data_IF_133060603387
#
_entry.id   IF_133060603387
#
_cell.length_a   1.000
_cell.length_b   1.000
_cell.length_c   1.000
_cell.angle_alpha   90.00
_cell.angle_beta   90.00
_cell.angle_gamma   90.00
#
_symmetry.space_group_name_H-M   'P 1'
#
loop_
_entity.id
_entity.type
_entity.pdbx_description
1 polymer ?
#
# COMPACT_ATOMS: atom_id res chain seq x y z
N UNK A 1 -3.07 3.80 14.16
CA UNK A 1 -1.72 4.42 13.32
C UNK A 1 -1.11 3.63 12.41
N UNK A 2 -2.41 3.64 11.48
CA UNK A 2 -1.99 2.80 9.87
C UNK A 2 -0.46 3.52 9.69
N UNK A 3 0.07 2.30 9.67
CA UNK A 3 1.69 2.32 8.80
C UNK A 3 1.19 2.21 7.57
N UNK A 4 0.75 2.98 6.59
CA UNK A 4 0.50 2.63 5.04
C UNK A 4 2.17 3.29 4.27
N UNK A 5 2.36 2.49 3.93
CA UNK A 5 4.00 2.40 3.43
C UNK A 5 3.68 2.98 2.21
N UNK A 6 3.17 2.78 1.30
CA UNK A 6 2.50 3.22 -0.34
C UNK A 6 1.45 3.17 -0.98
N UNK A 7 0.60 3.99 -1.62
CA UNK A 7 -0.90 3.73 -2.39
C UNK A 7 -0.33 3.52 -3.35
N UNK A 8 -0.71 2.34 -4.64
CA UNK A 8 -0.64 1.90 -5.83
C UNK A 8 -2.10 2.31 -6.32
N UNK A 9 -2.60 2.91 -7.13
CA UNK A 9 -3.46 2.93 -7.68
C UNK A 9 -4.06 1.88 -8.34
N UNK A 10 -3.32 0.69 -9.05
CA UNK A 10 -3.52 -0.43 -9.38
C UNK A 10 -3.81 -1.56 -8.54
N UNK A 11 -2.98 -1.28 -7.30
CA UNK A 11 -3.08 -2.83 -6.08
C UNK A 11 -3.69 -2.23 -5.06
N UNK A 12 -3.93 -1.25 -4.71
CA UNK A 12 -4.64 -0.96 -3.77
C UNK A 12 -3.46 -0.14 -2.19
N UNK A 13 -3.10 -0.20 -0.92
CA UNK A 13 -2.88 0.12 0.09
C UNK A 13 -1.87 -0.47 0.29
N UNK A 14 -0.38 -0.46 0.25
CA UNK A 14 0.68 -1.71 0.92
C UNK A 14 0.10 -1.61 2.67
N UNK A 15 -0.46 -2.25 3.49
CA UNK A 15 -0.09 -2.45 4.99
C UNK A 15 0.92 -2.51 5.27
N UNK A 16 1.33 -3.68 5.14
CA UNK A 16 2.89 -4.64 5.72
C UNK A 16 3.16 -5.54 4.10
N UNK A 17 4.69 -5.51 4.67
CA UNK A 17 5.36 -6.43 3.69
C UNK A 17 5.27 -7.35 4.70
N UNK A 18 5.02 -8.78 4.44
CA UNK A 18 5.07 -10.22 4.69
C UNK A 18 6.42 -10.60 4.29
N UNK A 19 7.02 -10.58 4.09
CA UNK A 19 8.27 -11.24 3.35
C UNK A 19 8.52 -10.59 1.99
N UNK A 20 10.54 -11.16 1.82
CA UNK A 20 10.79 -10.76 0.64
C UNK A 20 11.33 -12.34 0.25
N UNK A 21 10.95 -12.42 -1.53
CA UNK A 21 10.74 -13.80 -1.58
C UNK A 21 11.87 -13.92 -2.43
N UNK A 22 12.63 -12.63 -2.93
CA UNK A 22 13.66 -13.07 -4.65
C UNK A 22 14.37 -11.77 -4.86
N UNK A 23 15.62 -11.75 -4.55
CA UNK A 23 16.64 -10.08 -4.69
C UNK A 23 17.28 -10.80 -5.98
N UNK A 24 16.77 -9.60 -7.21
CA UNK A 24 17.15 -10.25 -8.31
C UNK A 24 18.47 -9.53 -9.06
N UNK A 25 19.45 -9.92 -9.96
CA UNK A 25 20.58 -9.15 -10.57
C UNK A 25 20.63 -7.46 -10.28
N UNK A 26 21.25 -6.93 -9.86
CA UNK A 26 22.00 -5.36 -9.99
C UNK A 26 21.85 -5.15 -12.11
N UNK A 27 21.10 -4.10 -12.41
CA UNK A 27 21.05 -3.71 -13.35
C UNK A 27 21.43 -2.33 -13.14
N UNK A 28 22.46 -2.02 -14.14
CA UNK A 28 23.70 -0.48 -13.60
C UNK A 28 22.19 0.17 -14.75
N UNK A 29 22.19 1.47 -13.91
CA UNK A 29 21.57 2.52 -14.73
C UNK A 29 22.61 3.55 -15.63
N UNK A 30 22.70 3.35 -16.62
CA UNK A 30 23.50 4.36 -17.63
C UNK A 30 23.93 5.45 -17.34
N UNK A 31 24.76 6.12 -16.68
CA UNK A 31 24.82 7.73 -17.04
C UNK A 31 25.13 7.85 -15.48
N UNK A 32 24.88 7.21 -14.46
CA UNK A 32 24.31 7.74 -13.47
C UNK A 32 25.09 6.75 -11.97
N UNK A 33 25.79 5.59 -11.99
CA UNK A 33 26.61 5.12 -11.85
C UNK A 33 26.05 4.30 -10.39
N UNK A 34 24.56 4.12 -10.57
CA UNK A 34 23.69 3.61 -9.70
C UNK A 34 23.32 2.13 -10.57
N UNK A 35 23.07 1.14 -9.30
CA UNK A 35 22.85 -0.06 -9.84
C UNK A 35 21.16 -0.02 -9.10
N UNK A 36 20.52 -0.72 -9.82
CA UNK A 36 18.86 -0.80 -9.20
C UNK A 36 18.63 -2.29 -9.47
N UNK A 37 18.17 -2.63 -8.41
CA UNK A 37 17.94 -4.30 -8.16
C UNK A 37 16.29 -4.59 -7.99
N UNK A 38 15.62 -5.41 -9.02
CA UNK A 38 14.46 -5.56 -8.66
C UNK A 38 13.96 -6.73 -8.04
N UNK A 39 13.70 -6.60 -6.38
CA UNK A 39 13.31 -6.76 -5.50
C UNK A 39 11.48 -7.66 -5.32
N UNK A 40 11.46 -8.88 -5.57
CA UNK A 40 10.24 -9.35 -5.52
C UNK A 40 9.59 -9.55 -3.99
N UNK A 41 8.33 -9.12 -3.35
CA UNK A 41 8.27 -8.90 -1.74
C UNK A 41 6.81 -9.51 -2.13
N UNK A 42 6.38 -10.00 -0.82
CA UNK A 42 4.67 -10.52 -0.68
C UNK A 42 4.48 -8.93 0.51
N UNK A 43 3.18 -8.68 0.05
CA UNK A 43 2.66 -7.77 1.45
C UNK A 43 1.27 -8.21 1.10
N UNK A 44 0.72 -7.99 2.28
CA UNK A 44 -0.96 -7.55 2.38
C UNK A 44 -1.23 -6.06 2.61
N UNK A 45 -1.85 -5.96 1.31
CA UNK A 45 -2.74 -4.90 0.65
C UNK A 45 -3.99 -5.00 1.11
N UNK A 46 -4.81 -3.78 1.21
CA UNK A 46 -6.00 -3.24 1.21
C UNK A 46 -6.57 -2.54 0.06
N UNK A 47 -7.46 -3.07 -0.73
CA UNK A 47 -7.89 -2.69 -1.68
C UNK A 47 -9.25 -2.67 -1.08
N UNK A 48 -9.88 -1.93 -1.06
CA UNK A 48 -11.70 -1.66 -0.98
C UNK A 48 -12.18 -1.94 -2.40
N UNK A 49 -13.74 -2.55 -2.66
CA UNK A 49 -14.13 -2.33 -3.60
C UNK A 49 -15.06 -1.57 -3.74
N UNK A 50 -16.17 -1.30 -4.87
CA UNK A 50 -17.12 -0.36 -5.09
C UNK A 50 -18.18 -1.93 -4.69
N UNK A 51 -19.25 -1.55 -3.79
CA UNK A 51 -20.40 -2.39 -3.30
C UNK A 51 -20.37 -3.04 -1.96
N UNK A 52 -18.60 -3.61 -1.50
CA UNK A 52 -18.16 -3.83 -0.39
C UNK A 52 -18.70 -3.37 0.43
N UNK A 53 -19.27 -4.22 1.78
CA UNK A 53 -19.73 -3.80 3.18
C UNK A 53 -18.38 -4.24 3.87
N UNK A 54 -17.99 -3.02 4.34
CA UNK A 54 -17.23 -2.85 5.57
C UNK A 54 -17.26 -1.78 6.75
N UNK A 55 -16.72 -2.74 7.86
CA UNK A 55 -17.21 -1.95 8.92
C UNK A 55 -15.87 -0.76 9.33
N UNK A 56 -16.35 0.34 9.67
CA UNK A 56 -15.81 1.63 9.62
C UNK A 56 -16.00 2.54 11.00
N UNK A 57 -15.12 2.95 11.73
CA UNK A 57 -15.41 3.95 12.88
C UNK A 57 -15.54 5.39 12.71
N UNK A 58 -16.36 5.93 12.85
CA UNK A 58 -16.45 7.48 12.23
C UNK A 58 -15.70 8.24 13.04
N UNK A 59 -14.65 8.60 12.64
CA UNK A 59 -13.48 9.33 13.14
C UNK A 59 -13.77 10.96 13.24
N UNK A 60 -14.72 11.84 12.65
CA UNK A 60 -14.56 13.49 12.35
C UNK A 60 -16.34 13.20 11.53
N UNK A 61 -17.01 14.12 12.27
CA UNK A 61 -18.23 14.24 11.66
C UNK A 61 -18.45 15.66 11.11
N UNK A 62 -18.66 16.04 10.13
CA UNK A 62 -19.06 17.69 9.98
C UNK A 62 -20.50 17.44 9.00
N UNK A 63 -21.13 19.06 9.14
CA UNK A 63 -22.51 19.06 8.34
C UNK A 63 -23.01 18.28 7.58
N UNK A 64 -21.78 18.71 6.26
CA UNK A 64 -21.95 18.33 5.09
C UNK A 64 -21.17 16.79 4.60
N UNK A 65 -20.94 16.26 5.55
CA UNK A 65 -19.48 15.03 5.36
C UNK A 65 -19.84 14.19 6.26
N UNK A 66 -19.45 13.06 6.47
CA UNK A 66 -18.96 12.09 7.50
C UNK A 66 -17.44 11.23 6.66
N UNK A 67 -16.84 11.43 7.57
CA UNK A 67 -15.19 10.59 8.11
C UNK A 67 -15.24 9.23 8.47
N UNK A 68 -15.19 8.01 7.23
CA UNK A 68 -14.79 6.92 8.13
C UNK A 68 -13.66 6.62 7.60
N UNK A 69 -12.81 6.06 8.95
CA UNK A 69 -11.83 5.41 9.12
C UNK A 69 -12.11 3.81 9.11
N UNK A 70 -11.37 3.02 8.02
CA UNK A 70 -11.30 1.19 7.88
C UNK A 70 -10.66 1.11 9.02
N UNK A 71 -11.89 0.07 9.86
CA UNK A 71 -10.50 -1.03 10.61
C UNK A 71 -10.28 -1.88 10.02
N UNK A 72 -8.78 -1.63 9.50
CA UNK A 72 -8.34 -3.23 8.51
C UNK A 72 -7.74 -4.15 9.94
#
# INVERSE_FOLDING_TARGET
MCILISCSGRHGFVVAITGIENIGKGLIRDGTGFVTFPVKYQCVVFRPFKGEILEAVVTMVNKATVFYLLLS
#
